data_IF_145694564348
#
_entry.id   IF_145694564348
#
_cell.length_a   1.000
_cell.length_b   1.000
_cell.length_c   1.000
_cell.angle_alpha   90.00
_cell.angle_beta   90.00
_cell.angle_gamma   90.00
#
_symmetry.space_group_name_H-M   'P 1'
#
loop_
_entity.id
_entity.type
_entity.pdbx_description
1 polymer ?
#
# COMPACT_ATOMS: atom_id res chain seq x y z
N UNK A 1 -15.82 6.95 2.27
CA UNK A 1 -14.51 7.02 1.75
C UNK A 1 -13.92 6.88 3.59
N UNK A 2 -13.32 5.41 3.72
CA UNK A 2 -12.41 5.38 5.22
C UNK A 2 -10.98 5.39 5.01
N UNK A 3 -10.04 6.38 5.53
CA UNK A 3 -8.80 6.26 5.36
C UNK A 3 -8.13 5.14 6.58
N UNK A 4 -7.57 4.34 6.32
CA UNK A 4 -6.92 3.63 7.21
C UNK A 4 -4.93 3.54 7.00
N UNK A 5 -4.76 3.81 8.30
CA UNK A 5 -3.04 4.08 8.43
C UNK A 5 -2.57 2.22 8.36
N UNK A 6 -1.61 2.13 7.39
CA UNK A 6 -0.81 0.66 7.30
C UNK A 6 0.38 1.17 7.63
N UNK A 7 1.54 0.30 8.10
CA UNK A 7 3.01 0.32 7.87
C UNK A 7 3.44 -0.54 7.01
N UNK A 8 4.66 -0.61 6.45
CA UNK A 8 5.39 -1.48 5.02
C UNK A 8 5.48 -2.65 5.93
N UNK A 9 5.08 -3.40 4.83
CA UNK A 9 4.98 -4.95 5.20
C UNK A 9 3.35 -5.47 6.28
N UNK A 10 2.81 -4.20 6.63
CA UNK A 10 1.09 -4.57 7.12
C UNK A 10 0.53 -5.33 6.33
N UNK A 11 0.07 -6.06 6.67
CA UNK A 11 -1.22 -6.54 5.94
C UNK A 11 -2.80 -6.19 6.61
N UNK A 12 -3.55 -5.10 5.42
CA UNK A 12 -4.59 -5.28 5.51
C UNK A 12 -5.79 -6.21 4.66
N UNK A 13 -6.63 -6.59 5.70
CA UNK A 13 -7.56 -7.56 4.83
C UNK A 13 -8.81 -7.20 5.19
N UNK A 14 -9.31 -6.83 4.02
CA UNK A 14 -11.06 -6.52 3.43
C UNK A 14 -11.57 -7.38 3.56
N UNK A 15 -12.67 -7.58 2.99
CA UNK A 15 -14.06 -8.09 2.87
C UNK A 15 -13.73 -9.15 1.68
N UNK A 16 -14.01 -10.30 1.84
CA UNK A 16 -13.76 -11.88 1.22
C UNK A 16 -12.61 -11.78 1.07
N UNK A 17 -11.58 -11.46 1.70
CA UNK A 17 -10.28 -12.19 2.06
C UNK A 17 -9.38 -11.79 1.14
N UNK A 18 -9.36 -10.71 0.73
CA UNK A 18 -8.69 -9.79 -0.40
C UNK A 18 -7.33 -8.93 0.65
N UNK A 19 -6.23 -9.16 0.43
CA UNK A 19 -5.03 -8.95 1.04
C UNK A 19 -4.60 -7.77 0.98
N UNK A 20 -4.50 -6.75 1.17
CA UNK A 20 -3.85 -5.21 0.81
C UNK A 20 -2.49 -5.45 1.49
N UNK A 21 -0.83 -5.02 1.14
CA UNK A 21 -0.14 -4.98 1.75
C UNK A 21 0.71 -3.72 0.95
N UNK A 22 1.42 -2.70 1.32
CA UNK A 22 2.20 -2.39 1.40
C UNK A 22 3.86 -3.06 1.23
N UNK A 23 4.08 -2.97 0.11
CA UNK A 23 5.78 -3.60 0.30
C UNK A 23 6.38 -3.02 0.40
N UNK A 24 7.13 -1.54 -0.38
CA UNK A 24 7.86 -0.19 -0.12
C UNK A 24 7.15 0.48 -0.54
N UNK A 25 7.68 1.93 0.24
CA UNK A 25 7.56 3.45 0.40
C UNK A 25 9.10 3.90 -0.14
N UNK A 26 9.52 4.35 -1.24
CA UNK A 26 10.40 5.35 -1.54
C UNK A 26 10.02 6.89 -1.88
N UNK A 27 11.12 7.29 -1.81
CA UNK A 27 11.18 8.94 -2.86
C UNK A 27 10.31 9.18 -3.77
N UNK A 28 10.18 7.97 -4.82
CA UNK A 28 9.21 8.02 -6.04
C UNK A 28 8.08 7.67 -5.91
N UNK A 29 7.46 6.43 -5.21
CA UNK A 29 6.18 6.01 -5.20
C UNK A 29 5.81 4.91 -3.40
N UNK A 30 4.96 4.34 -3.95
CA UNK A 30 4.75 3.43 -3.12
C UNK A 30 4.25 2.00 -3.91
N UNK A 31 4.94 1.16 -3.56
CA UNK A 31 4.55 -0.12 -4.26
C UNK A 31 3.84 -1.33 -3.22
N UNK A 32 2.42 -1.13 -4.00
CA UNK A 32 1.58 -2.14 -3.52
C UNK A 32 1.15 -3.36 -4.04
N UNK A 33 1.26 -4.61 -3.14
CA UNK A 33 0.77 -6.10 -3.25
C UNK A 33 -0.87 -5.85 -3.02
N UNK A 34 -1.89 -6.56 -4.41
CA UNK A 34 -3.03 -6.61 -3.94
C UNK A 34 -3.08 -8.84 -3.81
N UNK A 35 -3.33 -9.30 -3.32
CA UNK A 35 -3.74 -10.55 -3.35
C UNK A 35 -5.29 -11.39 -3.14
N UNK A 36 -5.89 -11.58 -4.21
CA UNK A 36 -7.35 -11.95 -4.08
C UNK A 36 -7.32 -13.35 -4.51
N UNK A 37 -8.78 -14.47 -3.31
CA UNK A 37 -7.87 -15.38 -3.56
C UNK A 37 -9.22 -15.92 -4.56
N UNK A 38 -8.30 -16.95 -4.79
CA UNK A 38 -8.20 -17.64 -6.63
C UNK A 38 -7.96 -16.91 -7.64
N UNK A 39 -6.90 -15.93 -7.55
CA UNK A 39 -5.90 -15.01 -8.69
C UNK A 39 -4.55 -15.03 -7.88
N UNK A 40 -3.70 -15.10 -9.36
CA UNK A 40 -2.19 -14.60 -9.30
C UNK A 40 -2.40 -13.13 -8.57
N UNK A 41 -1.31 -13.21 -7.27
CA UNK A 41 -1.33 -11.57 -7.02
C UNK A 41 -0.64 -10.60 -7.98
N UNK A 42 -1.42 -9.48 -7.67
CA UNK A 42 -0.87 -8.63 -8.39
C UNK A 42 -0.25 -7.25 -7.59
N UNK A 43 0.53 -6.75 -8.12
CA UNK A 43 1.65 -5.94 -7.79
C UNK A 43 1.43 -4.35 -8.66
N UNK A 44 1.11 -3.23 -7.85
CA UNK A 44 0.71 -2.48 -8.54
C UNK A 44 1.99 -0.94 -7.70
N UNK A 45 2.61 0.21 -8.99
CA UNK A 45 3.17 1.27 -7.65
C UNK A 45 2.38 2.43 -8.24
N UNK A 46 2.52 2.83 -7.08
CA UNK A 46 1.84 4.49 -7.29
C UNK A 46 2.76 5.50 -6.91
N UNK A 47 2.76 6.28 -7.87
CA UNK A 47 3.65 7.16 -7.61
C UNK A 47 2.66 8.39 -6.91
N UNK A 48 4.00 9.37 -6.09
CA UNK A 48 3.28 9.74 -4.72
C UNK A 48 3.54 11.42 -5.30
N UNK A 49 2.52 11.79 -5.05
CA UNK A 49 2.26 13.43 -4.98
C UNK A 49 2.92 14.23 -4.21
N UNK A 50 4.08 15.17 -4.83
CA UNK A 50 5.12 15.60 -3.62
C UNK A 50 4.60 16.05 -2.64
N UNK A 51 3.13 16.60 -2.42
CA UNK A 51 2.67 17.17 -0.77
C UNK A 51 2.78 15.69 0.04
N UNK A 52 2.53 14.20 -0.55
CA UNK A 52 1.96 12.88 0.18
C UNK A 52 3.05 12.32 0.27
N UNK A 53 4.56 12.34 -0.42
CA UNK A 53 5.68 12.57 0.01
C UNK A 53 6.13 13.19 1.19
N UNK A 54 6.11 14.25 1.34
CA UNK A 54 6.47 15.04 2.71
C UNK A 54 5.97 14.11 3.86
N UNK A 55 4.56 13.66 3.75
CA UNK A 55 4.09 13.13 5.29
C UNK A 55 4.32 11.64 5.32
N UNK A 56 4.54 10.99 3.79
CA UNK A 56 4.81 9.13 4.21
C UNK A 56 6.70 9.44 4.85
N UNK A 57 7.28 10.44 4.35
CA UNK A 57 8.62 10.27 4.66
C UNK A 57 8.95 10.56 6.61
N UNK A 58 8.00 11.69 6.89
CA UNK A 58 8.13 12.42 8.26
C UNK A 58 7.63 11.56 9.10
N UNK A 59 6.86 10.40 8.93
CA UNK A 59 6.53 9.22 9.81
C UNK A 59 7.69 8.76 10.92
N UNK A 60 8.47 9.05 10.82
CA UNK A 60 9.43 8.30 11.53
C UNK A 60 10.63 8.89 13.02
#
# INVERSE_FOLDING_TARGET
MQVISCRVHEELVIDGGIRIKILEINEEGVLVGVTIPGEEPAYEEYVLEPQALELAVAGH
#
